data_IF_055507420735
#
_entry.id   IF_055507420735
#
_cell.length_a   1.000
_cell.length_b   1.000
_cell.length_c   1.000
_cell.angle_alpha   90.00
_cell.angle_beta   90.00
_cell.angle_gamma   90.00
#
_symmetry.space_group_name_H-M   'P 1'
#
loop_
_entity.id
_entity.type
_entity.pdbx_description
1 polymer ?
#
# COMPACT_ATOMS: atom_id res chain seq x y z
N UNK A 1 24.17 9.17 3.20
CA UNK A 1 23.16 9.95 3.47
C UNK A 1 22.54 10.70 2.54
N UNK A 2 21.46 9.97 2.50
CA UNK A 2 20.66 10.47 1.21
C UNK A 2 18.89 10.90 2.19
N UNK A 3 19.02 12.66 1.81
CA UNK A 3 17.88 13.37 2.53
C UNK A 3 16.36 13.04 2.33
N UNK A 4 15.38 13.29 2.63
CA UNK A 4 14.00 12.92 2.89
C UNK A 4 13.67 13.11 1.50
N UNK A 5 13.85 14.35 0.89
CA UNK A 5 13.30 14.39 -0.55
C UNK A 5 13.94 13.24 -1.41
N UNK A 6 15.04 12.78 -1.50
CA UNK A 6 15.67 11.44 -2.70
C UNK A 6 15.17 10.39 -1.53
N UNK A 7 14.66 10.18 -0.72
CA UNK A 7 14.04 8.76 0.02
C UNK A 7 12.14 8.80 -0.57
N UNK A 8 11.89 10.09 -0.54
CA UNK A 8 10.67 9.96 -0.66
C UNK A 8 10.17 9.87 -2.29
N UNK A 9 11.26 10.72 -3.10
CA UNK A 9 11.09 10.09 -4.61
C UNK A 9 11.04 8.58 -4.98
N UNK A 10 12.31 8.36 -4.18
CA UNK A 10 12.68 6.83 -4.33
C UNK A 10 11.68 5.81 -4.08
N UNK A 11 10.44 6.28 -2.49
CA UNK A 11 9.45 5.32 -2.40
C UNK A 11 8.43 5.64 -3.53
N UNK A 12 7.66 7.11 -3.89
CA UNK A 12 7.12 7.76 -4.75
C UNK A 12 7.69 6.37 -6.18
N UNK A 13 8.36 6.29 -6.90
CA UNK A 13 9.11 5.59 -7.96
C UNK A 13 8.81 4.26 -7.72
N UNK A 14 9.32 3.62 -6.86
CA UNK A 14 8.99 2.32 -6.18
C UNK A 14 7.55 1.98 -6.30
N UNK A 15 6.69 2.59 -5.62
CA UNK A 15 5.20 2.04 -4.93
C UNK A 15 4.19 2.50 -5.77
N UNK A 16 4.35 3.73 -6.42
CA UNK A 16 3.46 4.29 -6.80
C UNK A 16 3.90 4.65 -8.53
N UNK A 17 4.59 4.19 -9.15
CA UNK A 17 4.91 4.01 -10.35
C UNK A 17 5.39 2.65 -10.84
N UNK A 18 5.85 1.90 -10.16
CA UNK A 18 5.83 0.68 -9.90
C UNK A 18 7.45 0.22 -10.51
N UNK A 19 8.25 0.83 -10.37
CA UNK A 19 9.76 0.89 -10.75
C UNK A 19 10.26 -0.08 -9.58
N UNK A 20 10.89 -1.28 -10.62
CA UNK A 20 11.71 -2.16 -9.80
C UNK A 20 12.65 -1.34 -9.06
N UNK A 21 13.39 -2.13 -7.49
CA UNK A 21 14.32 -0.85 -6.88
C UNK A 21 15.52 -0.71 -7.62
N UNK A 22 15.81 -2.02 -8.18
CA UNK A 22 17.14 -1.73 -9.00
C UNK A 22 17.06 -0.76 -9.95
N UNK A 23 16.06 -0.36 -10.82
CA UNK A 23 15.88 0.65 -12.04
C UNK A 23 15.72 1.66 -10.84
N UNK A 24 14.64 2.09 -9.56
CA UNK A 24 15.48 3.24 -9.08
C UNK A 24 16.56 3.78 -8.63
N UNK A 25 17.22 2.74 -8.20
CA UNK A 25 19.10 2.89 -7.88
C UNK A 25 19.70 3.31 -9.45
N UNK A 26 19.08 3.35 -9.90
CA UNK A 26 19.86 3.46 -11.47
C UNK A 26 19.30 4.74 -11.72
N UNK A 27 18.23 5.08 -11.61
CA UNK A 27 17.57 6.40 -12.18
C UNK A 27 18.14 7.24 -10.90
N UNK A 28 18.50 7.08 -9.62
CA UNK A 28 18.74 8.48 -9.27
C UNK A 28 20.54 8.22 -8.64
N UNK A 29 20.82 7.22 -9.83
CA UNK A 29 22.28 7.31 -10.00
C UNK A 29 22.30 8.36 -11.08
N UNK A 30 21.78 7.97 -12.08
CA UNK A 30 21.68 8.83 -13.12
C UNK A 30 21.42 10.24 -13.21
N UNK A 31 20.66 10.52 -12.77
CA UNK A 31 20.13 12.14 -12.25
C UNK A 31 21.08 12.64 -11.04
N UNK A 32 21.27 11.89 -9.94
CA UNK A 32 21.48 12.81 -9.05
C UNK A 32 23.07 12.16 -8.55
N UNK A 33 23.92 11.30 -8.94
CA UNK A 33 25.00 10.64 -8.82
C UNK A 33 25.43 9.96 -7.23
N UNK A 34 23.97 9.42 -7.39
CA UNK A 34 23.78 8.44 -5.87
C UNK A 34 24.13 6.86 -6.20
N UNK A 35 25.57 6.87 -6.08
CA UNK A 35 26.78 6.25 -6.46
C UNK A 35 26.35 4.99 -5.25
N UNK A 36 26.35 5.04 -3.87
CA UNK A 36 26.26 4.60 -2.95
C UNK A 36 24.75 3.72 -2.33
N UNK A 37 23.73 4.02 -3.26
CA UNK A 37 22.25 3.40 -3.53
C UNK A 37 22.44 1.83 -4.08
N UNK A 38 21.79 0.98 -2.82
CA UNK A 38 21.17 -0.21 -3.92
C UNK A 38 19.90 -0.66 -3.19
N UNK A 39 19.28 -1.93 -3.92
CA UNK A 39 18.10 -2.20 -3.89
C UNK A 39 17.17 -2.43 -2.49
N UNK A 40 18.15 -2.78 -1.46
CA UNK A 40 17.83 -2.65 0.21
C UNK A 40 18.37 -1.62 0.54
N UNK A 41 18.38 -0.36 0.05
CA UNK A 41 17.80 0.95 0.56
C UNK A 41 16.66 1.29 0.20
N UNK A 42 16.33 1.34 -1.00
CA UNK A 42 14.66 1.16 -1.27
C UNK A 42 13.82 0.50 -0.33
N UNK A 43 13.79 -0.70 -0.47
CA UNK A 43 13.39 -1.72 0.66
C UNK A 43 13.13 -1.06 1.83
N UNK A 44 14.21 -0.40 2.40
CA UNK A 44 13.95 -0.04 3.86
C UNK A 44 13.58 1.59 4.07
N UNK A 45 13.80 1.99 3.06
CA UNK A 45 12.84 3.37 2.55
C UNK A 45 11.06 3.13 2.73
N UNK A 46 10.94 1.93 1.85
CA UNK A 46 9.54 1.85 1.55
C UNK A 46 9.11 0.75 3.06
N UNK A 47 9.61 0.23 3.39
CA UNK A 47 9.46 -0.01 4.51
C UNK A 47 9.04 0.84 5.94
N UNK A 48 9.77 1.71 5.79
CA UNK A 48 9.91 2.94 7.18
C UNK A 48 8.58 4.13 6.96
N UNK A 49 8.86 4.14 5.18
CA UNK A 49 7.24 5.26 5.09
C UNK A 49 6.29 4.40 5.69
N UNK A 50 6.13 3.07 5.24
CA UNK A 50 4.68 2.33 5.58
C UNK A 50 4.80 2.16 7.27
N UNK A 51 5.77 2.05 7.83
CA UNK A 51 5.29 2.13 9.47
C UNK A 51 5.09 3.83 9.92
N UNK A 52 5.73 4.70 9.06
CA UNK A 52 5.41 6.16 9.47
C UNK A 52 4.22 6.43 8.91
N UNK A 53 3.47 6.01 7.74
CA UNK A 53 2.24 6.39 7.78
C UNK A 53 0.46 5.53 8.20
N UNK A 54 1.31 4.56 9.04
CA UNK A 54 0.21 3.66 9.78
C UNK A 54 -0.57 4.57 10.20
N UNK A 55 -0.72 5.35 11.44
CA UNK A 55 -1.40 5.95 11.77
C UNK A 55 -2.34 6.75 10.79
N UNK A 56 -2.25 7.25 9.55
CA UNK A 56 -2.90 7.76 8.29
C UNK A 56 -3.95 6.49 7.66
N UNK A 57 -3.29 5.33 7.62
CA UNK A 57 -4.17 3.97 7.37
C UNK A 57 -5.22 3.97 7.86
N UNK A 58 -4.63 4.01 9.32
CA UNK A 58 -6.11 3.66 10.35
C UNK A 58 -6.89 4.99 10.50
N UNK A 59 -6.24 6.12 10.22
CA UNK A 59 -7.51 7.19 9.88
C UNK A 59 -8.45 6.88 8.65
N UNK A 60 -7.86 6.36 7.66
CA UNK A 60 -8.61 5.58 6.98
C UNK A 60 -9.83 4.66 7.02
N UNK A 61 -9.45 3.70 7.87
CA UNK A 61 -10.13 2.75 7.95
C UNK A 61 -11.47 3.53 8.75
N UNK A 62 -10.99 3.85 9.71
CA UNK A 62 -11.96 4.06 10.77
C UNK A 62 -13.29 5.39 10.36
N UNK A 63 -12.51 5.84 9.10
CA UNK A 63 -13.47 6.94 8.16
C UNK A 63 -14.56 5.80 7.28
N UNK A 64 -13.69 4.98 6.78
CA UNK A 64 -14.62 3.88 5.83
C UNK A 64 -15.59 2.99 6.70
N UNK A 65 -15.62 3.19 8.17
CA UNK A 65 -16.24 2.41 9.70
C UNK A 65 -17.16 3.22 9.72
N UNK A 66 -17.08 4.57 9.35
CA UNK A 66 -18.34 5.70 9.91
C UNK A 66 -19.38 5.73 8.75
N UNK A 67 -18.70 5.41 7.50
CA UNK A 67 -19.56 6.46 6.08
C UNK A 67 -20.84 5.06 5.85
N UNK A 68 -21.61 6.13 5.03
CA UNK A 68 -22.57 5.16 4.53
C UNK A 68 -22.44 3.88 3.42
N UNK A 69 -22.40 4.36 1.93
CA UNK A 69 -22.31 3.40 0.97
C UNK A 69 -20.96 2.70 1.01
N UNK A 70 -20.44 1.64 0.99
CA UNK A 70 -18.93 1.18 0.62
C UNK A 70 -18.79 0.12 -0.44
N UNK A 71 -17.94 0.30 -1.11
CA UNK A 71 -17.83 -1.04 -1.70
C UNK A 71 -16.46 -1.92 -1.13
N UNK A 72 -17.04 -3.00 -1.61
CA UNK A 72 -16.28 -4.76 -0.99
C UNK A 72 -15.92 -5.51 -2.21
N UNK A 73 -14.92 -5.57 -2.41
CA UNK A 73 -14.14 -6.44 -3.11
C UNK A 73 -13.02 -7.19 -2.55
N UNK A 74 -12.94 -8.36 -3.57
CA UNK A 74 -11.60 -9.26 -3.35
C UNK A 74 -11.19 -10.05 -4.33
N UNK A 75 -10.02 -9.88 -4.66
CA UNK A 75 -8.97 -10.30 -5.33
C UNK A 75 -7.74 -11.63 -4.95
N UNK A 76 -7.95 -12.53 -5.47
CA UNK A 76 -7.14 -13.59 -5.31
C UNK A 76 -5.15 -13.24 -5.83
N UNK A 77 -4.49 -13.56 -5.10
CA UNK A 77 -3.27 -13.10 -5.55
C UNK A 77 -1.75 -14.37 -4.49
N UNK A 78 -0.92 -13.97 -5.24
CA UNK A 78 -0.27 -15.35 -4.36
C UNK A 78 1.11 -14.54 -3.58
N UNK A 79 1.40 -14.61 -2.62
CA UNK A 79 2.64 -13.97 -1.98
C UNK A 79 3.04 -15.35 -1.41
N UNK A 80 4.54 -15.24 -1.76
CA UNK A 80 5.45 -16.59 -1.39
C UNK A 80 4.81 -17.86 -2.20
N UNK A 81 4.14 -17.94 -3.06
CA UNK A 81 3.89 -19.35 -3.62
C UNK A 81 1.93 -19.50 -3.11
N UNK A 82 1.70 -19.25 -1.80
CA UNK A 82 0.36 -19.56 -1.59
C UNK A 82 -0.71 -18.66 -1.97
N UNK A 83 -1.57 -18.56 -1.87
CA UNK A 83 -3.10 -18.28 -1.96
C UNK A 83 -3.25 -17.17 -1.13
N UNK A 84 -3.39 -16.03 -1.40
CA UNK A 84 -4.03 -14.82 -0.41
C UNK A 84 -4.87 -14.00 -0.81
N UNK A 85 -5.24 -13.26 -0.29
CA UNK A 85 -6.83 -12.69 -0.43
C UNK A 85 -6.91 -11.00 -0.37
N UNK A 86 -6.82 -10.12 -1.13
CA UNK A 86 -6.68 -8.45 -1.47
C UNK A 86 -8.08 -8.46 -0.91
N UNK A 87 -8.54 -7.90 0.44
CA UNK A 87 -9.61 -7.08 0.47
C UNK A 87 -9.34 -5.65 0.31
N UNK A 88 -10.24 -5.02 -0.93
CA UNK A 88 -10.77 -3.66 -0.88
C UNK A 88 -12.13 -3.35 -0.08
N UNK A 89 -11.91 -2.27 0.72
CA UNK A 89 -12.94 -1.33 1.05
C UNK A 89 -12.67 -0.12 0.69
N UNK A 90 -13.44 0.43 -0.39
CA UNK A 90 -13.91 1.75 -0.80
C UNK A 90 -15.00 2.56 -0.59
N UNK A 91 -15.11 4.37 -0.46
CA UNK A 91 -16.24 4.75 -0.35
C UNK A 91 -15.78 5.85 -1.60
N UNK A 92 -16.55 6.87 -1.71
CA UNK A 92 -16.31 7.86 -2.46
C UNK A 92 -14.73 8.74 -2.60
N UNK A 93 -14.32 8.69 -0.84
CA UNK A 93 -13.33 9.44 -0.76
C UNK A 93 -12.04 8.78 -0.38
N UNK A 94 -11.92 7.76 -0.26
CA UNK A 94 -11.07 6.93 0.50
C UNK A 94 -11.23 5.30 0.43
N UNK A 95 -9.83 4.63 0.21
CA UNK A 95 -9.95 3.13 -0.36
C UNK A 95 -8.94 2.55 0.51
N UNK A 96 -9.14 1.72 1.67
CA UNK A 96 -8.08 0.81 2.00
C UNK A 96 -8.04 -0.40 1.88
N UNK A 97 -6.59 -1.24 1.48
CA UNK A 97 -6.30 -2.49 1.58
C UNK A 97 -5.99 -2.91 2.28
N UNK A 98 -6.44 -4.57 2.55
CA UNK A 98 -5.97 -5.41 3.87
C UNK A 98 -5.59 -7.12 3.03
N UNK A 99 -4.32 -7.75 2.87
CA UNK A 99 -4.38 -9.17 2.84
C UNK A 99 -4.48 -9.78 4.15
N UNK A 100 -5.50 -11.19 3.48
CA UNK A 100 -5.70 -12.09 4.58
C UNK A 100 -5.53 -13.03 3.70
N UNK A 101 -5.28 -14.65 4.09
CA UNK A 101 -4.82 -15.68 3.99
C UNK A 101 -5.94 -16.09 3.36
N UNK A 102 -7.56 -15.84 4.11
CA UNK A 102 -8.69 -16.34 4.33
C UNK A 102 -9.66 -15.53 3.45
N UNK A 103 -10.18 -16.50 2.39
CA UNK A 103 -11.29 -15.53 1.83
C UNK A 103 -12.67 -15.07 2.41
N UNK A 104 -13.20 -14.33 2.52
CA UNK A 104 -14.55 -13.64 3.09
C UNK A 104 -14.72 -13.07 4.50
N UNK A 105 -13.01 -12.71 4.36
CA UNK A 105 -12.73 -12.01 6.11
C UNK A 105 -13.09 -10.62 6.19
N UNK A 106 -14.78 -10.59 5.73
CA UNK A 106 -14.51 -9.17 5.69
C UNK A 106 -14.85 -8.59 7.08
N UNK A 107 -14.22 -7.53 7.62
CA UNK A 107 -14.05 -7.02 8.95
C UNK A 107 -15.07 -7.10 9.75
N UNK A 108 -15.20 -7.46 10.65
CA UNK A 108 -16.38 -7.52 12.03
C UNK A 108 -17.10 -6.21 12.16
N UNK A 109 -15.96 -5.46 12.01
CA UNK A 109 -15.99 -4.07 12.73
C UNK A 109 -16.99 -3.16 11.20
N UNK A 110 -17.39 -3.44 10.15
CA UNK A 110 -18.00 -2.72 9.19
C UNK A 110 -19.66 -3.09 9.23
N UNK A 111 -20.09 -3.10 10.86
CA UNK A 111 -21.29 -2.57 11.23
C UNK A 111 -22.20 -1.22 10.62
N UNK A 112 -23.13 -1.31 10.42
CA UNK A 112 -23.69 -0.38 9.53
C UNK A 112 -23.51 -0.02 8.27
N UNK A 113 -24.74 1.02 7.72
CA UNK A 113 -24.13 1.93 6.37
C UNK A 113 -24.41 0.41 4.88
N UNK A 114 -24.60 1.10 4.00
CA UNK A 114 -24.86 -0.01 2.69
C UNK A 114 -23.43 -0.41 2.48
N UNK A 115 -23.77 -1.54 2.41
CA UNK A 115 -22.52 -2.32 1.57
C UNK A 115 -22.90 -3.26 0.11
N UNK A 116 -21.74 -2.59 -0.89
CA UNK A 116 -22.14 -3.16 -2.01
C UNK A 116 -21.23 -3.95 -2.56
N UNK A 117 -21.57 -5.60 -2.66
CA UNK A 117 -20.08 -6.57 -3.35
C UNK A 117 -20.38 -6.55 -4.46
N UNK A 118 -19.33 -6.17 -5.47
CA UNK A 118 -19.09 -6.45 -6.63
C UNK A 118 -18.39 -7.98 -7.17
N UNK A 119 -19.74 -8.60 -8.28
CA UNK A 119 -19.40 -10.03 -7.81
C UNK A 119 -18.61 -10.10 -9.72
#
# INVERSE_FOLDING_TARGET
QYGKRIRAAAVYCNVQQLVPEDRVCQLLRDLFAATSLCAASVTNWVNGAARTLGDVVEHILARLTEGGVRHLDETGLRVAGKLHWLHSISDSAFTHYRISAKRGAVPSFLTGGTIVHDH
#
